data_IF_238042026465
#
_entry.id   IF_238042026465
#
_cell.length_a   1.000
_cell.length_b   1.000
_cell.length_c   1.000
_cell.angle_alpha   90.00
_cell.angle_beta   90.00
_cell.angle_gamma   90.00
#
_symmetry.space_group_name_H-M   'P 1'
#
loop_
_entity.id
_entity.type
_entity.pdbx_description
1 polymer ?
#
# COMPACT_ATOMS: atom_id res chain seq x y z
N UNK A 1 -41.21 -41.24 -23.03
CA UNK A 1 -39.64 -41.10 -23.17
C UNK A 1 -39.49 -40.54 -24.41
N UNK A 2 -38.71 -38.97 -23.76
CA UNK A 2 -37.73 -38.25 -25.43
C UNK A 2 -37.45 -36.86 -24.44
N UNK A 3 -36.12 -36.56 -24.09
CA UNK A 3 -36.16 -35.36 -23.57
C UNK A 3 -35.07 -34.51 -24.50
N UNK A 4 -36.17 -33.14 -25.06
CA UNK A 4 -35.67 -32.54 -25.92
C UNK A 4 -34.23 -31.91 -24.76
N UNK A 5 -33.33 -32.07 -25.54
CA UNK A 5 -31.96 -31.10 -24.97
C UNK A 5 -32.03 -29.84 -25.05
N UNK A 6 -31.82 -28.72 -23.71
CA UNK A 6 -31.63 -27.34 -23.53
C UNK A 6 -31.01 -26.67 -24.33
N UNK A 7 -31.17 -26.12 -25.50
CA UNK A 7 -30.17 -24.81 -25.59
C UNK A 7 -29.82 -24.41 -25.28
N UNK A 8 -28.30 -24.54 -24.66
CA UNK A 8 -27.75 -23.53 -23.79
C UNK A 8 -27.55 -22.40 -25.01
N UNK A 9 -28.27 -20.94 -24.70
CA UNK A 9 -28.07 -19.86 -25.20
C UNK A 9 -27.01 -18.68 -25.01
N UNK A 10 -25.73 -19.10 -25.49
CA UNK A 10 -24.17 -18.17 -25.60
C UNK A 10 -24.77 -16.92 -25.39
N UNK A 11 -25.04 -16.57 -23.93
CA UNK A 11 -24.57 -15.32 -23.46
C UNK A 11 -23.41 -14.68 -24.16
N UNK A 12 -23.49 -13.53 -24.71
CA UNK A 12 -22.99 -12.49 -25.62
C UNK A 12 -22.39 -11.54 -24.09
N UNK A 13 -21.41 -11.80 -23.52
CA UNK A 13 -21.06 -10.90 -22.20
C UNK A 13 -20.78 -9.62 -23.05
N UNK A 14 -21.47 -9.21 -23.10
CA UNK A 14 -20.68 -7.38 -23.74
C UNK A 14 -19.30 -7.25 -23.14
N UNK A 15 -18.60 -7.31 -23.42
CA UNK A 15 -16.92 -6.42 -22.97
C UNK A 15 -17.25 -4.86 -23.23
N UNK A 16 -18.07 -4.95 -21.94
CA UNK A 16 -18.02 -3.11 -21.88
C UNK A 16 -17.17 -3.22 -20.57
N UNK A 17 -15.96 -3.21 -20.81
CA UNK A 17 -14.94 -2.90 -19.88
C UNK A 17 -15.02 -1.22 -20.05
N UNK A 18 -15.26 -0.49 -19.25
CA UNK A 18 -15.74 0.80 -19.28
C UNK A 18 -14.52 1.38 -19.49
N UNK A 19 -14.19 2.56 -20.96
CA UNK A 19 -12.92 2.98 -20.81
C UNK A 19 -12.58 3.99 -19.91
N UNK A 20 -11.78 3.68 -19.24
CA UNK A 20 -11.29 4.48 -18.03
C UNK A 20 -10.46 5.50 -19.12
N UNK A 21 -10.64 7.17 -19.01
CA UNK A 21 -9.61 7.83 -19.56
C UNK A 21 -8.37 7.57 -18.99
N UNK A 22 -7.59 6.48 -18.44
CA UNK A 22 -6.67 5.86 -18.06
C UNK A 22 -5.84 6.33 -19.55
N UNK A 23 -4.77 7.80 -19.49
CA UNK A 23 -4.13 7.68 -20.48
C UNK A 23 -2.57 6.50 -20.35
N UNK A 24 -2.63 5.46 -21.18
CA UNK A 24 -1.95 4.80 -20.73
C UNK A 24 -1.18 5.05 -21.52
N UNK A 25 0.43 4.62 -21.02
CA UNK A 25 1.77 5.59 -21.25
C UNK A 25 2.08 4.67 -22.45
N UNK A 26 2.26 5.36 -24.13
CA UNK A 26 2.60 4.57 -25.01
C UNK A 26 4.04 4.68 -25.22
N UNK A 27 4.80 3.85 -25.38
CA UNK A 27 6.12 3.66 -25.44
C UNK A 27 7.11 4.13 -24.62
N UNK A 28 6.83 3.48 -23.51
CA UNK A 28 7.78 3.43 -22.49
C UNK A 28 8.98 2.22 -22.35
N UNK A 29 9.96 2.59 -22.10
CA UNK A 29 11.04 1.48 -21.83
C UNK A 29 11.03 1.30 -20.08
N UNK A 30 11.64 0.13 -19.11
CA UNK A 30 11.63 0.24 -18.71
C UNK A 30 13.34 0.47 -18.32
N UNK A 31 14.06 1.93 -17.11
CA UNK A 31 14.90 1.86 -16.73
C UNK A 31 15.80 1.46 -16.05
N UNK A 32 16.32 0.54 -15.45
CA UNK A 32 17.13 -0.55 -14.92
C UNK A 32 18.00 1.08 -14.35
N UNK A 33 17.97 0.55 -12.35
CA UNK A 33 18.92 1.47 -12.16
C UNK A 33 20.24 0.93 -11.73
N UNK A 34 21.14 1.95 -11.64
CA UNK A 34 22.54 1.23 -11.29
C UNK A 34 23.13 1.04 -10.10
N UNK A 35 21.85 1.48 -8.96
CA UNK A 35 22.55 1.04 -7.58
C UNK A 35 21.45 -0.31 -6.72
N UNK A 36 22.22 -1.16 -6.35
CA UNK A 36 21.44 -2.15 -6.03
C UNK A 36 20.63 -1.83 -4.58
N UNK A 37 19.97 -3.08 -4.40
CA UNK A 37 19.41 -2.39 -2.67
C UNK A 37 20.11 -2.61 -1.61
N UNK A 38 21.00 -3.76 -1.78
CA UNK A 38 21.99 -3.79 -0.96
C UNK A 38 22.67 -2.75 -0.66
N UNK A 39 23.26 -1.95 -1.40
CA UNK A 39 23.98 -0.25 -1.60
C UNK A 39 23.35 0.59 -0.95
N UNK A 40 21.93 0.66 -1.49
CA UNK A 40 20.76 1.47 -0.82
C UNK A 40 20.50 1.16 0.56
N UNK A 41 20.62 0.12 1.10
CA UNK A 41 20.79 -0.17 2.69
C UNK A 41 21.81 -0.15 3.33
N UNK A 42 23.10 0.10 2.69
CA UNK A 42 24.21 0.55 3.55
C UNK A 42 24.24 2.24 3.54
N UNK A 43 23.75 2.93 3.00
CA UNK A 43 23.65 4.47 3.20
C UNK A 43 22.34 4.71 3.36
N UNK A 44 21.34 4.27 3.57
CA UNK A 44 19.85 5.01 4.27
C UNK A 44 19.67 4.95 5.46
N UNK A 45 19.84 5.79 6.76
CA UNK A 45 19.70 5.48 7.98
C UNK A 45 21.32 5.42 8.70
N UNK A 46 21.31 5.43 9.73
CA UNK A 46 22.58 5.23 10.30
C UNK A 46 22.91 3.21 10.73
N UNK A 47 21.60 2.82 11.05
CA UNK A 47 22.10 1.01 10.81
C UNK A 47 22.10 0.74 9.37
N UNK A 48 22.67 -0.48 9.39
CA UNK A 48 23.52 -1.32 8.29
C UNK A 48 21.79 -2.05 7.69
N UNK A 49 21.97 -2.24 6.64
CA UNK A 49 21.06 -3.54 6.06
C UNK A 49 20.05 -2.45 4.99
N UNK A 50 19.62 -3.07 3.94
CA UNK A 50 18.26 -2.69 3.34
C UNK A 50 16.81 -3.25 4.34
N UNK A 51 16.14 -2.10 4.43
CA UNK A 51 14.75 -2.20 5.21
C UNK A 51 14.06 -1.56 4.87
N UNK A 52 13.96 -1.32 3.56
CA UNK A 52 12.63 -0.55 2.93
C UNK A 52 10.98 -1.63 3.17
N UNK A 53 10.07 -0.96 3.63
CA UNK A 53 9.29 -1.80 3.30
C UNK A 53 7.87 -0.70 3.51
N UNK A 54 6.83 -1.55 3.02
CA UNK A 54 5.49 -0.41 3.57
C UNK A 54 4.53 -1.29 4.68
N UNK A 55 4.52 -0.46 5.41
CA UNK A 55 3.51 -0.87 7.08
C UNK A 55 1.57 0.08 6.27
N UNK A 56 1.11 -1.05 6.08
CA UNK A 56 -0.20 -0.07 5.60
C UNK A 56 -1.08 -0.47 6.80
N UNK A 57 -1.62 0.50 7.19
CA UNK A 57 -2.52 0.47 8.18
C UNK A 57 -4.09 0.21 7.36
N UNK A 58 -5.00 -0.66 7.41
CA UNK A 58 -6.15 -0.57 7.09
C UNK A 58 -7.18 -0.73 8.66
N UNK A 59 -8.56 -0.04 8.70
CA UNK A 59 -9.55 -0.21 9.57
C UNK A 59 -10.22 1.11 9.23
N UNK A 60 -11.56 0.77 9.88
CA UNK A 60 -12.56 2.23 10.13
C UNK A 60 -11.96 3.41 10.23
N UNK A 61 -13.13 4.58 9.58
CA UNK A 61 -12.66 6.49 10.30
C UNK A 61 -12.72 6.28 11.37
N UNK A 62 -11.93 6.64 12.49
CA UNK A 62 -11.89 7.23 13.70
C UNK A 62 -11.00 6.18 14.40
N UNK A 63 -10.98 5.02 13.68
CA UNK A 63 -10.42 3.77 14.56
C UNK A 63 -8.34 3.96 14.77
N UNK A 64 -8.21 5.37 14.87
CA UNK A 64 -6.81 5.78 15.25
C UNK A 64 -5.45 5.91 14.26
N UNK A 65 -5.98 5.50 12.47
CA UNK A 65 -4.60 5.15 11.99
C UNK A 65 -3.77 6.41 11.63
N UNK A 66 -4.72 7.69 11.87
CA UNK A 66 -3.72 8.88 11.81
C UNK A 66 -2.25 9.01 12.98
N UNK A 67 -3.06 8.84 14.35
CA UNK A 67 -2.36 8.47 15.77
C UNK A 67 -1.35 7.48 15.60
N UNK A 68 -1.74 6.38 15.07
CA UNK A 68 -0.99 5.29 15.07
C UNK A 68 0.18 5.31 14.02
N UNK A 69 0.11 6.02 13.00
CA UNK A 69 1.03 6.01 12.34
C UNK A 69 2.19 7.44 12.44
N UNK A 70 1.73 8.58 12.81
CA UNK A 70 2.40 9.53 13.36
C UNK A 70 3.42 9.15 14.64
N UNK A 71 2.93 8.07 15.48
CA UNK A 71 2.99 7.60 16.74
C UNK A 71 4.41 6.54 16.29
N UNK A 72 4.06 5.98 15.02
CA UNK A 72 5.24 4.80 14.82
C UNK A 72 6.21 5.59 14.17
N UNK A 73 6.08 6.39 13.26
CA UNK A 73 6.97 7.67 12.65
C UNK A 73 8.00 8.22 13.53
N UNK A 74 7.61 8.85 14.45
CA UNK A 74 8.09 9.09 15.40
C UNK A 74 9.10 8.12 16.37
N UNK A 75 8.08 6.97 16.44
CA UNK A 75 9.17 5.81 17.64
C UNK A 75 10.36 5.53 16.32
N UNK A 76 10.13 5.61 15.17
CA UNK A 76 11.20 4.60 13.78
C UNK A 76 12.22 5.78 13.96
N UNK A 77 11.69 7.33 13.79
CA UNK A 77 12.87 8.21 13.74
C UNK A 77 13.75 8.32 14.78
N UNK A 78 13.30 8.01 16.12
CA UNK A 78 13.84 8.29 17.45
C UNK A 78 15.16 7.22 17.58
N UNK A 79 14.47 6.14 16.87
CA UNK A 79 15.83 4.31 16.49
C UNK A 79 16.56 4.68 15.65
N UNK A 80 16.30 5.68 14.74
CA UNK A 80 17.69 5.80 13.36
C UNK A 80 17.21 5.48 12.09
N UNK A 81 15.36 5.01 12.51
CA UNK A 81 15.38 4.45 11.47
C UNK A 81 14.34 5.00 10.38
N UNK A 82 15.14 5.43 9.10
CA UNK A 82 14.35 6.49 8.11
C UNK A 82 12.98 5.94 7.86
N UNK A 83 11.94 6.75 7.84
CA UNK A 83 10.54 6.61 7.48
C UNK A 83 9.70 7.37 7.16
N UNK A 84 8.70 7.46 7.06
CA UNK A 84 7.82 8.18 6.41
C UNK A 84 6.36 8.13 6.14
N UNK A 85 5.78 9.04 6.73
CA UNK A 85 4.00 8.94 6.85
C UNK A 85 2.83 9.35 5.72
N UNK A 86 2.40 8.57 4.43
CA UNK A 86 1.85 9.01 4.02
C UNK A 86 0.39 8.54 4.06
N UNK A 87 -0.36 9.95 4.55
CA UNK A 87 -1.66 10.47 5.44
C UNK A 87 -2.95 10.28 3.85
N UNK A 88 -4.38 9.84 4.63
CA UNK A 88 -5.25 10.32 3.69
C UNK A 88 -5.07 11.83 3.23
N UNK A 89 -5.35 12.47 4.14
CA UNK A 89 -5.85 14.05 3.86
C UNK A 89 -4.79 14.42 3.32
N UNK A 90 -3.35 14.52 3.85
CA UNK A 90 -2.19 15.19 2.99
C UNK A 90 -1.90 14.78 1.30
N UNK A 91 -2.13 13.39 1.29
CA UNK A 91 -1.97 13.71 -0.04
C UNK A 91 -3.50 13.99 -1.40
N UNK A 92 -4.39 13.94 -0.41
CA UNK A 92 -5.76 14.81 -1.10
C UNK A 92 -5.35 16.18 -1.23
N UNK A 93 -4.59 16.53 -0.66
CA UNK A 93 -4.30 18.09 -0.51
C UNK A 93 -3.48 18.67 -2.15
N UNK A 94 -2.58 17.41 -2.11
CA UNK A 94 -1.23 17.43 -3.40
C UNK A 94 -1.19 16.67 -4.19
N UNK A 95 -0.74 15.52 -4.33
CA UNK A 95 -1.00 14.17 -5.60
C UNK A 95 -2.60 13.59 -5.76
N UNK A 96 -3.39 13.86 -5.13
CA UNK A 96 -4.75 13.61 -5.72
C UNK A 96 -5.39 14.33 -5.16
N UNK A 97 -5.49 15.56 -5.50
CA UNK A 97 -6.18 17.00 -5.20
C UNK A 97 -7.43 16.64 -6.03
N UNK A 98 -6.81 16.13 -7.51
CA UNK A 98 -7.79 15.97 -8.33
C UNK A 98 -8.99 14.57 -8.29
N UNK A 99 -8.75 13.89 -7.38
CA UNK A 99 -10.01 12.69 -6.86
C UNK A 99 -10.76 13.30 -6.11
N UNK A 100 -11.81 13.20 -6.25
CA UNK A 100 -12.82 13.49 -5.09
C UNK A 100 -13.36 12.03 -4.50
N UNK A 101 -14.43 11.64 -4.35
CA UNK A 101 -15.34 11.15 -3.37
C UNK A 101 -15.98 9.77 -3.46
N UNK A 102 -15.91 9.52 -5.01
CA UNK A 102 -16.52 8.19 -5.67
C UNK A 102 -16.03 7.04 -5.37
N UNK A 103 -17.00 6.19 -5.49
CA UNK A 103 -15.71 4.36 -5.30
C UNK A 103 -15.03 4.80 -6.37
N UNK A 104 -14.94 5.30 -7.70
CA UNK A 104 -13.93 4.89 -8.74
C UNK A 104 -12.72 6.31 -8.53
N UNK A 105 -12.61 7.36 -7.48
CA UNK A 105 -12.28 8.36 -7.47
C UNK A 105 -11.23 7.37 -6.31
N UNK A 106 -12.00 6.56 -5.12
CA UNK A 106 -11.21 6.06 -4.16
C UNK A 106 -10.64 4.80 -4.28
N UNK A 107 -10.48 4.60 -5.44
CA UNK A 107 -10.08 2.87 -6.23
C UNK A 107 -8.69 3.67 -6.77
N UNK A 108 -8.57 4.43 -7.36
CA UNK A 108 -7.64 5.38 -8.10
C UNK A 108 -6.40 6.04 -6.81
N UNK A 109 -7.27 6.64 -6.08
CA UNK A 109 -6.33 7.36 -5.21
C UNK A 109 -5.96 6.08 -4.39
N UNK A 110 -6.22 5.24 -3.86
CA UNK A 110 -5.42 3.72 -3.71
C UNK A 110 -4.11 3.15 -4.24
N UNK A 111 -4.37 3.24 -5.68
CA UNK A 111 -3.73 3.10 -6.81
C UNK A 111 -2.86 3.60 -6.56
N UNK A 112 -2.82 5.19 -6.61
CA UNK A 112 -1.70 6.11 -7.00
C UNK A 112 -0.31 5.78 -5.69
N UNK A 113 -1.29 5.52 -4.40
CA UNK A 113 -0.38 5.80 -3.01
C UNK A 113 0.03 4.40 -2.89
N UNK A 114 -0.42 3.33 -3.30
CA UNK A 114 -0.04 1.97 -3.51
C UNK A 114 1.68 1.74 -4.54
N UNK A 115 1.43 2.74 -5.40
CA UNK A 115 3.18 3.04 -6.49
C UNK A 115 3.41 4.12 -5.60
N UNK A 116 3.68 5.05 -5.06
CA UNK A 116 4.13 5.94 -4.32
C UNK A 116 4.81 4.84 -2.92
N UNK A 117 3.97 4.42 -2.20
CA UNK A 117 4.55 3.58 -1.21
C UNK A 117 5.30 2.50 -1.77
N UNK A 118 5.38 1.94 -2.91
CA UNK A 118 6.67 1.40 -3.24
C UNK A 118 7.87 1.66 -3.88
N UNK A 119 7.84 3.29 -4.04
CA UNK A 119 8.87 4.21 -4.80
C UNK A 119 9.70 4.36 -3.27
N UNK A 120 9.25 4.36 -2.19
CA UNK A 120 9.58 5.08 -1.06
C UNK A 120 10.30 3.48 -0.16
N UNK A 121 9.71 1.99 -0.23
CA UNK A 121 10.23 1.15 0.03
C UNK A 121 11.23 0.98 -1.18
N UNK A 122 11.30 0.73 -2.17
CA UNK A 122 12.48 0.67 -3.21
C UNK A 122 13.31 1.48 -2.75
N UNK A 123 13.49 2.70 -2.51
CA UNK A 123 14.52 3.57 -1.84
C UNK A 123 15.01 2.99 -0.51
N UNK A 124 14.27 2.31 0.21
CA UNK A 124 14.99 1.88 1.57
C UNK A 124 14.46 2.69 2.79
N UNK A 125 13.72 3.16 2.94
CA UNK A 125 12.67 4.07 4.27
C UNK A 125 11.56 2.92 4.06
N UNK A 126 11.00 2.76 5.91
CA UNK A 126 9.75 2.44 6.10
C UNK A 126 8.50 3.72 6.10
N UNK A 127 7.87 3.11 4.63
CA UNK A 127 6.85 3.95 4.09
C UNK A 127 5.55 3.16 5.17
N UNK A 128 5.01 4.34 6.04
CA UNK A 128 3.47 3.89 6.70
C UNK A 128 2.31 4.73 5.63
N UNK A 129 1.19 3.91 5.67
CA UNK A 129 0.01 4.64 5.26
C UNK A 129 -0.96 4.14 6.28
N UNK A 130 -1.90 5.33 5.68
CA UNK A 130 -3.06 5.46 6.77
C UNK A 130 -4.49 5.82 6.60
N UNK A 131 -4.84 4.73 5.30
CA UNK A 131 -5.89 5.46 4.51
C UNK A 131 -7.18 4.38 4.67
N UNK A 132 -8.28 4.82 4.60
CA UNK A 132 -9.72 4.34 4.68
C UNK A 132 -9.68 3.05 3.34
N UNK A 133 -9.60 2.14 3.52
CA UNK A 133 -9.28 1.29 2.39
C UNK A 133 -10.78 0.36 2.54
N UNK A 134 -11.82 0.82 2.24
CA UNK A 134 -13.18 -0.04 2.01
C UNK A 134 -13.12 -0.73 0.99
N UNK A 135 -12.62 -1.01 0.13
CA UNK A 135 -12.26 -2.36 -0.69
C UNK A 135 -11.26 -3.32 -0.18
N UNK A 136 -12.17 -4.43 -0.35
CA UNK A 136 -11.39 -5.46 -0.38
C UNK A 136 -9.76 -5.69 -0.31
N UNK A 137 -8.93 -6.23 1.51
CA UNK A 137 -7.78 -6.31 1.02
C UNK A 137 -7.28 -6.93 0.10
N UNK A 138 -7.96 -7.85 -0.54
CA UNK A 138 -7.28 -8.55 -2.21
C UNK A 138 -6.84 -7.97 -3.36
N UNK A 139 -7.47 -6.90 -3.42
CA UNK A 139 -7.02 -5.60 -4.63
C UNK A 139 -5.61 -4.99 -4.30
N UNK A 140 -5.37 -4.88 -3.00
CA UNK A 140 -4.14 -3.97 -2.50
C UNK A 140 -3.07 -5.29 -2.77
N UNK A 141 -3.66 -6.49 -2.24
CA UNK A 141 -2.63 -6.81 -1.37
C UNK A 141 -2.30 -8.10 -2.91
N UNK A 142 -3.08 -8.55 -3.93
CA UNK A 142 -2.30 -8.55 -5.29
C UNK A 142 -1.61 -7.75 -6.00
N UNK A 143 -2.14 -6.43 -5.53
CA UNK A 143 -0.80 -5.49 -6.29
C UNK A 143 0.74 -5.40 -5.35
N UNK A 144 0.42 -6.15 -4.24
CA UNK A 144 2.16 -5.83 -3.22
C UNK A 144 2.83 -7.15 -3.79
N UNK A 145 1.76 -7.97 -3.97
CA UNK A 145 1.87 -9.81 -3.91
C UNK A 145 2.85 -9.72 -5.51
N UNK A 146 2.23 -8.73 -5.83
CA UNK A 146 3.15 -8.86 -7.69
C UNK A 146 4.44 -8.55 -7.45
N UNK A 147 5.44 -8.20 -6.82
CA UNK A 147 6.32 -7.33 -6.60
C UNK A 147 7.10 -8.18 -5.20
N UNK A 148 7.61 -9.70 -5.87
CA UNK A 148 8.44 -10.77 -4.68
C UNK A 148 9.41 -9.95 -4.06
N UNK A 149 9.98 -8.38 -4.12
CA UNK A 149 11.17 -8.17 -3.29
C UNK A 149 10.26 -6.77 -2.56
N UNK A 150 8.59 -6.54 -2.91
CA UNK A 150 8.34 -5.56 -1.46
C UNK A 150 7.81 -6.45 -0.42
N UNK A 151 8.04 -5.73 0.86
CA UNK A 151 7.78 -5.87 2.06
C UNK A 151 6.58 -5.50 2.51
N UNK A 152 5.14 -5.85 2.28
CA UNK A 152 4.10 -5.33 2.81
C UNK A 152 3.91 -5.86 4.36
N UNK A 153 3.59 -5.05 5.57
CA UNK A 153 2.41 -5.42 6.60
C UNK A 153 1.74 -4.77 6.67
N UNK A 154 0.36 -5.74 6.64
CA UNK A 154 -0.71 -5.13 6.56
C UNK A 154 -1.27 -5.23 8.47
N UNK A 155 -1.43 -3.85 8.92
CA UNK A 155 -2.22 -4.04 10.21
C UNK A 155 -3.25 -3.35 10.32
N UNK A 156 -4.46 -4.48 10.70
CA UNK A 156 -5.78 -3.71 11.29
C UNK A 156 -5.93 -3.16 12.40
N UNK A 157 -6.42 -1.86 12.85
CA UNK A 157 -6.87 -1.19 13.54
C UNK A 157 -8.35 -1.79 13.63
N UNK A 158 -8.64 -2.49 15.57
CA UNK A 158 -9.88 -2.41 15.38
C UNK A 158 -10.19 -0.70 16.57
N UNK A 159 -11.66 -0.55 16.57
CA UNK A 159 -12.15 0.09 17.32
C UNK A 159 -11.53 0.04 18.88
N UNK A 160 -11.35 0.94 19.76
CA UNK A 160 -10.97 1.18 20.95
C UNK A 160 -9.32 0.26 21.26
N UNK A 161 -8.40 0.16 20.37
CA UNK A 161 -6.79 -0.27 20.24
C UNK A 161 -6.35 1.11 20.94
N UNK A 162 -5.55 0.81 22.09
CA UNK A 162 -4.59 1.93 22.17
C UNK A 162 -3.64 1.62 21.10
N UNK A 163 -2.33 3.01 21.04
CA UNK A 163 -1.76 3.05 19.90
C UNK A 163 -0.27 2.56 21.16
N UNK A 164 -0.55 1.45 22.30
CA UNK A 164 0.37 1.39 22.88
C UNK A 164 0.90 -0.16 22.50
N UNK A 165 -0.44 -0.39 22.34
CA UNK A 165 -0.41 -2.41 22.20
C UNK A 165 -0.20 -2.82 20.39
N UNK A 166 -0.48 -1.59 19.92
CA UNK A 166 -0.12 -1.81 18.28
C UNK A 166 1.18 -1.55 18.17
N UNK A 167 1.77 -0.81 18.27
CA UNK A 167 3.43 -0.49 18.52
C UNK A 167 4.13 -1.94 18.73
N UNK A 168 3.52 -2.52 19.75
CA UNK A 168 4.11 -4.38 20.14
C UNK A 168 3.85 -5.27 19.22
N UNK A 169 2.48 -5.10 18.61
CA UNK A 169 2.38 -6.13 17.63
C UNK A 169 3.16 -5.97 16.02
N UNK A 170 3.23 -4.38 16.03
CA UNK A 170 4.45 -4.29 14.82
C UNK A 170 6.03 -4.90 15.59
N UNK A 171 6.36 -4.65 16.13
CA UNK A 171 7.34 -5.59 16.74
C UNK A 171 7.53 -7.04 16.57
N UNK A 172 6.65 -7.27 16.72
CA UNK A 172 6.30 -9.12 16.68
C UNK A 172 6.16 -9.37 15.39
N UNK A 173 5.55 -8.77 14.66
CA UNK A 173 5.40 -9.36 13.03
C UNK A 173 6.13 -8.96 11.74
N UNK A 174 7.48 -8.62 12.57
CA UNK A 174 8.74 -7.86 11.85
C UNK A 174 9.68 -8.14 12.14
N UNK A 175 10.37 -9.60 10.91
CA UNK A 175 11.48 -10.20 11.58
C UNK A 175 13.00 -9.64 11.54
N UNK A 176 12.80 -8.10 11.61
CA UNK A 176 14.04 -7.53 11.63
C UNK A 176 14.08 -6.73 13.13
N UNK A 177 13.47 -6.71 14.04
CA UNK A 177 13.31 -6.19 15.32
C UNK A 177 13.81 -7.16 16.42
N UNK A 178 14.09 -8.41 16.10
CA UNK A 178 14.73 -9.40 16.93
C UNK A 178 16.19 -9.56 16.73
N UNK A 179 17.36 -8.75 16.86
CA UNK A 179 18.37 -9.01 17.14
C UNK A 179 19.02 -7.78 17.30
#
# INVERSE_FOLDING_TARGET
MEVPGSLCKKVKLSNNAQNWGMQRATNVTYQAHHVSRNKRGQVVGTRGGFRGCTVWLTGLSGAGKTTVSMALEEYLVCHGIPCYTLDGDNIRQGLNKNLGFSPEDREENVRRIAEVAKLFADAGLVCITSFISPYTQKAFTSFFLASPQHQLVNLSLRLGISSSQTLQGICLGCPWYCT
#
